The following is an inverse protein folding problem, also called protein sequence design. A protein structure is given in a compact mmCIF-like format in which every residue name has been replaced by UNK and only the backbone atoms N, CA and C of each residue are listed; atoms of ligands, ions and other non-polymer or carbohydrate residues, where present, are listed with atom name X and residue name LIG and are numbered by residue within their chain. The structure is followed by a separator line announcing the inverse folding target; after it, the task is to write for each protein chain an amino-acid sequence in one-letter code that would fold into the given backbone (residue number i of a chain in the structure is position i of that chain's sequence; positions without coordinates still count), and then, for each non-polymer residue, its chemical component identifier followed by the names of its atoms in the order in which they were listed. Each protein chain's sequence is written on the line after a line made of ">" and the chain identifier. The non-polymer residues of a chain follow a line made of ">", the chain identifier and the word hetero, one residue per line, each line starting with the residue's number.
data_IF_383047979309
#
_entry.id   IF_383047979309
#
_cell.length_a   1.000
_cell.length_b   1.000
_cell.length_c   1.000
_cell.angle_alpha   90.00
_cell.angle_beta   90.00
_cell.angle_gamma   90.00
#
_symmetry.space_group_name_H-M   'P 1'
#
loop_
_entity.id
_entity.type
_entity.pdbx_description
1 polymer ?
#
# COMPACT_ATOMS: atom_id res chain seq x y z
N UNK A 1 23.01 -2.80 6.36
CA UNK A 1 21.95 -1.79 5.91
C UNK A 1 21.87 -0.24 7.02
N UNK A 2 21.53 0.80 6.31
CA UNK A 2 21.29 1.83 7.20
C UNK A 2 21.01 2.17 8.54
N UNK A 3 19.44 1.62 7.95
CA UNK A 3 18.96 1.31 9.41
C UNK A 3 18.99 0.20 10.51
N UNK A 4 19.78 -0.24 10.34
CA UNK A 4 20.05 -1.27 11.09
C UNK A 4 20.85 -0.52 12.34
N UNK A 5 21.76 0.28 11.75
CA UNK A 5 22.48 1.53 12.41
C UNK A 5 21.57 2.31 13.99
N UNK A 6 20.81 2.84 13.30
CA UNK A 6 19.47 3.34 13.57
C UNK A 6 18.34 2.80 15.04
N UNK A 7 18.31 1.63 14.60
CA UNK A 7 17.30 0.92 14.85
C UNK A 7 17.90 -0.81 15.22
N UNK A 8 19.06 -1.44 16.50
CA UNK A 8 19.48 -2.59 15.76
C UNK A 8 17.88 -3.14 15.73
N UNK A 9 16.85 -3.49 16.59
CA UNK A 9 15.98 -4.59 16.92
C UNK A 9 14.95 -4.07 15.34
N UNK A 10 15.13 -3.55 14.21
CA UNK A 10 13.92 -3.42 13.07
C UNK A 10 14.88 -4.58 12.38
N UNK A 11 13.53 -5.19 11.84
CA UNK A 11 14.03 -5.85 11.01
C UNK A 11 13.22 -5.93 9.69
N UNK A 12 14.37 -5.45 9.21
CA UNK A 12 13.42 -5.26 7.67
C UNK A 12 13.42 -6.86 6.51
N UNK A 13 12.05 -6.83 6.17
CA UNK A 13 11.86 -7.79 5.30
C UNK A 13 11.47 -7.27 4.08
N UNK A 14 12.60 -7.73 3.24
CA UNK A 14 12.96 -7.46 1.66
C UNK A 14 12.25 -8.01 0.53
N UNK A 15 11.58 -7.09 -0.07
CA UNK A 15 11.19 -7.75 -1.49
C UNK A 15 12.23 -7.59 -2.79
N UNK A 16 12.18 -7.65 -4.18
CA UNK A 16 13.14 -7.67 -5.29
C UNK A 16 11.77 -7.25 -6.30
N UNK A 17 11.58 -6.17 -7.05
CA UNK A 17 10.71 -5.38 -8.06
C UNK A 17 10.59 -6.39 -9.73
N UNK A 18 9.30 -6.62 -9.82
CA UNK A 18 9.67 -7.42 -10.92
C UNK A 18 10.01 -6.59 -12.37
N UNK A 19 10.57 -6.99 -13.06
CA UNK A 19 10.96 -5.71 -14.27
C UNK A 19 11.21 -7.30 -15.11
N UNK A 20 11.52 -6.03 -16.43
CA UNK A 20 11.58 -7.37 -17.22
C UNK A 20 12.49 -8.16 -17.56
N UNK A 21 13.97 -8.11 -17.18
CA UNK A 21 14.49 -8.81 -17.16
C UNK A 21 14.67 -9.80 -16.06
N UNK A 22 13.26 -10.22 -15.67
CA UNK A 22 13.07 -11.20 -14.16
C UNK A 22 12.95 -12.16 -14.57
N UNK A 23 13.86 -13.37 -14.07
CA UNK A 23 13.79 -14.72 -14.52
C UNK A 23 13.58 -15.47 -13.33
N UNK A 24 12.83 -16.57 -13.55
CA UNK A 24 12.87 -17.82 -12.74
C UNK A 24 13.69 -18.08 -11.60
N UNK A 25 14.94 -17.65 -11.76
CA UNK A 25 16.41 -17.94 -11.50
C UNK A 25 16.29 -17.12 -9.90
N UNK A 26 16.32 -15.79 -10.74
CA UNK A 26 16.27 -14.66 -9.99
C UNK A 26 15.47 -14.75 -8.70
N UNK A 27 14.09 -14.86 -9.30
CA UNK A 27 13.52 -15.25 -8.10
C UNK A 27 13.63 -16.32 -6.76
N UNK A 28 14.08 -17.50 -7.53
CA UNK A 28 14.98 -18.36 -6.74
C UNK A 28 16.18 -18.03 -5.63
N UNK A 29 16.91 -17.46 -6.04
CA UNK A 29 18.24 -16.99 -5.86
C UNK A 29 17.54 -15.94 -4.27
N UNK A 30 16.90 -14.49 -4.96
CA UNK A 30 16.65 -13.71 -3.89
C UNK A 30 15.47 -14.15 -3.29
N UNK A 31 14.50 -15.08 -3.36
CA UNK A 31 14.44 -15.80 -2.29
C UNK A 31 14.66 -16.64 -1.15
N UNK A 32 15.87 -17.34 -1.37
CA UNK A 32 17.07 -17.81 -0.89
C UNK A 32 18.19 -16.87 0.03
N UNK A 33 17.96 -15.64 -0.57
CA UNK A 33 18.76 -14.60 0.24
C UNK A 33 17.97 -14.14 1.05
N UNK A 34 16.43 -14.22 1.65
CA UNK A 34 16.17 -14.02 2.43
C UNK A 34 14.68 -12.89 2.06
N UNK A 35 14.66 -12.51 0.70
CA UNK A 35 13.63 -11.69 0.17
C UNK A 35 12.37 -12.32 0.30
N UNK A 36 10.93 -12.00 0.66
CA UNK A 36 9.84 -12.50 1.07
C UNK A 36 8.79 -12.14 -0.25
N UNK A 37 8.73 -10.94 -1.09
CA UNK A 37 7.64 -10.81 -1.92
C UNK A 37 8.30 -10.33 -3.13
N UNK A 38 8.19 -10.20 -4.18
CA UNK A 38 7.90 -10.03 -5.67
C UNK A 38 7.03 -8.85 -5.76
N UNK A 39 7.60 -7.91 -5.99
CA UNK A 39 6.59 -6.57 -6.34
C UNK A 39 6.67 -5.99 -7.61
N UNK A 40 5.41 -5.70 -8.11
CA UNK A 40 4.62 -5.77 -9.40
C UNK A 40 4.94 -4.24 -8.63
N UNK A 41 5.48 -3.01 -9.85
CA UNK A 41 5.08 -1.66 -10.07
C UNK A 41 5.08 -1.16 -11.51
N UNK A 42 3.67 -1.17 -11.54
CA UNK A 42 3.31 -1.05 -13.24
C UNK A 42 4.01 -0.07 -13.69
N UNK A 43 4.51 -0.02 -14.89
CA UNK A 43 5.36 1.26 -16.00
C UNK A 43 4.64 1.91 -15.90
N UNK A 44 5.10 3.27 -15.94
CA UNK A 44 4.58 5.02 -15.45
C UNK A 44 4.10 4.82 -14.11
N UNK A 45 4.10 4.15 -12.97
CA UNK A 45 3.09 4.47 -11.99
C UNK A 45 3.87 5.17 -11.36
N UNK A 46 5.35 5.26 -10.92
CA UNK A 46 6.26 5.56 -10.16
C UNK A 46 7.26 6.34 -10.90
N UNK A 47 8.19 7.30 -10.10
CA UNK A 47 9.46 7.73 -10.79
C UNK A 47 10.57 6.88 -11.55
N UNK A 48 10.89 5.88 -10.81
CA UNK A 48 11.53 4.23 -11.10
C UNK A 48 11.46 3.26 -11.39
N UNK A 49 9.70 3.38 -12.49
CA UNK A 49 8.99 2.97 -12.68
C UNK A 49 9.53 2.35 -14.77
N UNK A 50 10.52 3.05 -14.89
CA UNK A 50 10.92 2.82 -16.71
C UNK A 50 11.07 1.60 -17.10
N UNK A 51 11.36 0.43 -16.05
CA UNK A 51 11.75 -1.14 -16.64
C UNK A 51 10.25 -1.88 -15.46
N UNK A 52 9.29 -1.45 -15.53
CA UNK A 52 8.29 -1.73 -14.39
C UNK A 52 7.20 -2.74 -15.78
N UNK A 53 6.76 -3.56 -14.70
CA UNK A 53 5.74 -4.59 -16.16
C UNK A 53 3.94 -4.03 -15.85
N UNK A 54 3.67 -3.82 -17.08
CA UNK A 54 2.75 -3.52 -17.17
C UNK A 54 1.31 -4.78 -16.91
N UNK A 55 0.28 -4.53 -16.46
CA UNK A 55 -0.70 -5.68 -16.44
C UNK A 55 -1.22 -6.24 -17.07
N UNK A 56 -1.06 -5.39 -18.72
CA UNK A 56 -1.20 -5.94 -19.93
C UNK A 56 -0.23 -7.21 -20.19
N UNK A 57 0.76 -7.26 -20.01
CA UNK A 57 1.83 -7.94 -20.36
C UNK A 57 1.98 -8.83 -19.20
N UNK A 58 1.25 -8.69 -17.55
CA UNK A 58 1.84 -9.61 -16.75
C UNK A 58 1.55 -11.69 -17.06
N UNK A 59 0.62 -11.63 -17.87
CA UNK A 59 0.85 -12.83 -18.51
C UNK A 59 2.26 -13.65 -19.38
N UNK A 60 3.20 -12.82 -19.41
CA UNK A 60 4.29 -13.19 -20.33
C UNK A 60 5.34 -13.62 -18.91
N UNK A 61 5.11 -12.97 -18.02
CA UNK A 61 5.93 -13.56 -16.43
C UNK A 61 5.09 -14.28 -15.84
N UNK A 62 4.19 -14.91 -16.37
CA UNK A 62 3.50 -16.23 -15.60
C UNK A 62 4.48 -17.41 -15.22
N UNK A 63 5.59 -17.67 -15.72
CA UNK A 63 6.44 -18.69 -15.40
C UNK A 63 6.96 -18.35 -13.94
N UNK A 64 8.18 -17.08 -13.67
CA UNK A 64 7.88 -16.19 -12.53
C UNK A 64 7.33 -15.88 -11.61
N UNK A 65 6.09 -15.86 -11.69
CA UNK A 65 4.93 -15.97 -10.78
C UNK A 65 4.34 -17.70 -10.28
N UNK A 66 4.67 -18.68 -11.22
CA UNK A 66 4.64 -19.99 -11.23
C UNK A 66 5.89 -20.33 -9.96
N UNK A 67 7.14 -19.56 -10.00
CA UNK A 67 8.32 -19.83 -9.60
C UNK A 67 8.03 -19.55 -7.95
N UNK A 68 7.17 -18.24 -7.90
CA UNK A 68 6.96 -17.42 -6.66
C UNK A 68 6.10 -18.19 -5.69
N UNK A 69 4.99 -18.81 -6.55
CA UNK A 69 3.93 -19.87 -6.03
C UNK A 69 4.95 -20.80 -5.23
N UNK A 70 5.57 -21.36 -6.22
CA UNK A 70 6.34 -22.79 -5.64
C UNK A 70 7.33 -22.29 -4.19
N UNK A 71 7.77 -20.97 -4.18
CA UNK A 71 8.60 -21.19 -2.96
C UNK A 71 8.06 -20.24 -1.66
N UNK A 72 6.81 -20.11 -1.85
CA UNK A 72 5.77 -19.72 -1.52
C UNK A 72 5.96 -18.11 -0.77
N UNK A 73 6.34 -17.77 -2.02
CA UNK A 73 7.16 -16.00 -1.90
C UNK A 73 5.92 -14.96 -2.29
N UNK A 74 5.68 -14.07 -1.64
CA UNK A 74 4.39 -12.74 -2.24
C UNK A 74 4.39 -12.39 -3.28
N UNK A 75 3.09 -12.46 -4.02
CA UNK A 75 2.96 -11.77 -5.22
C UNK A 75 2.59 -10.15 -4.39
N UNK A 76 3.28 -9.29 -4.11
CA UNK A 76 2.57 -8.04 -3.98
C UNK A 76 2.49 -7.18 -5.15
N UNK A 77 1.83 -5.92 -5.29
CA UNK A 77 1.67 -4.88 -6.09
C UNK A 77 0.75 -3.82 -5.88
N UNK A 78 1.04 -2.88 -6.99
CA UNK A 78 0.05 -1.95 -7.42
C UNK A 78 -0.48 -2.06 -8.16
N UNK A 79 -2.16 -2.01 -8.42
CA UNK A 79 -3.00 -2.53 -8.89
C UNK A 79 -3.65 -1.33 -9.75
N UNK A 80 -3.21 -0.66 -10.41
CA UNK A 80 -3.90 0.13 -11.75
C UNK A 80 -3.67 -0.13 -12.60
N UNK A 81 -4.69 0.32 -13.81
CA UNK A 81 -4.30 -0.44 -14.98
C UNK A 81 -4.09 1.24 -15.68
N UNK A 82 -3.28 1.75 -16.34
CA UNK A 82 -2.97 3.09 -16.98
C UNK A 82 -3.57 3.23 -18.48
N UNK A 83 -3.79 2.24 -18.92
CA UNK A 83 -4.15 2.05 -20.43
C UNK A 83 -5.09 0.52 -20.68
N UNK A 84 -6.09 0.66 -21.75
CA UNK A 84 -6.38 0.10 -21.92
C UNK A 84 -5.87 -1.03 -23.32
N UNK A 85 -5.87 -2.66 -23.48
CA UNK A 85 -4.90 -2.98 -24.36
C UNK A 85 -5.29 -2.32 -25.82
N UNK A 86 -6.34 -2.05 -26.05
CA UNK A 86 -6.36 -0.67 -27.68
C UNK A 86 -5.82 0.48 -26.99
N UNK A 87 -4.91 0.98 -26.56
CA UNK A 87 -4.33 1.47 -26.35
C UNK A 87 -4.73 3.13 -25.63
N UNK A 88 -6.14 2.94 -25.20
CA UNK A 88 -6.79 4.08 -24.24
C UNK A 88 -6.41 4.32 -22.92
N UNK A 89 -6.37 5.70 -22.76
CA UNK A 89 -5.68 5.89 -21.74
C UNK A 89 -7.11 5.71 -20.71
N UNK A 90 -7.19 4.88 -19.03
CA UNK A 90 -7.35 4.77 -18.36
C UNK A 90 -7.29 6.25 -17.19
N UNK A 91 -8.76 7.05 -16.98
CA UNK A 91 -8.35 8.33 -16.03
C UNK A 91 -8.07 7.74 -14.68
N UNK A 92 -7.40 8.59 -13.86
CA UNK A 92 -6.28 7.98 -12.83
C UNK A 92 -7.79 7.80 -11.86
N UNK A 93 -9.03 7.74 -11.75
CA UNK A 93 -9.72 7.62 -10.56
C UNK A 93 -10.67 5.97 -10.74
N UNK A 94 -10.20 5.65 -12.35
CA UNK A 94 -10.75 4.26 -12.82
C UNK A 94 -9.85 3.21 -12.74
N UNK A 95 -8.71 2.99 -12.65
CA UNK A 95 -7.43 2.40 -12.98
C UNK A 95 -7.46 1.60 -12.07
N UNK A 96 -7.61 1.38 -10.36
CA UNK A 96 -8.11 0.64 -9.76
C UNK A 96 -8.53 -0.51 -10.56
N UNK A 97 -10.08 0.23 -9.94
CA UNK A 97 -10.86 -0.83 -10.63
C UNK A 97 -10.90 -1.71 -12.18
N UNK A 98 -10.15 -0.90 -12.82
CA UNK A 98 -9.98 -1.46 -14.29
C UNK A 98 -8.89 -2.73 -14.10
N UNK A 99 -8.13 -2.85 -13.25
CA UNK A 99 -7.09 -3.87 -12.56
C UNK A 99 -7.65 -5.14 -12.36
N UNK A 100 -9.25 -4.78 -11.87
CA UNK A 100 -10.03 -6.25 -10.98
C UNK A 100 -9.77 -7.54 -12.26
N UNK A 101 -10.13 -7.14 -13.42
CA UNK A 101 -10.26 -8.36 -14.25
C UNK A 101 -8.90 -8.99 -14.54
N UNK A 102 -7.80 -8.35 -14.60
CA UNK A 102 -6.38 -9.05 -14.06
C UNK A 102 -5.80 -9.74 -13.25
N UNK A 103 -6.37 -9.11 -12.15
CA UNK A 103 -6.56 -9.91 -10.79
C UNK A 103 -7.14 -11.43 -10.62
N UNK A 104 -8.32 -11.20 -11.03
CA UNK A 104 -9.31 -12.32 -11.09
C UNK A 104 -8.80 -13.65 -12.44
N UNK A 105 -7.69 -12.69 -13.47
CA UNK A 105 -7.53 -14.11 -14.41
C UNK A 105 -6.44 -14.42 -13.67
N UNK A 106 -4.98 -13.70 -13.12
CA UNK A 106 -4.41 -14.18 -12.57
C UNK A 106 -4.59 -15.38 -11.05
N UNK A 107 -5.50 -15.18 -10.12
CA UNK A 107 -5.65 -15.80 -9.07
C UNK A 107 -6.67 -17.56 -10.11
N UNK A 108 -6.91 -16.90 -11.04
CA UNK A 108 -7.94 -18.49 -11.49
C UNK A 108 -6.41 -19.23 -11.93
N UNK A 109 -5.25 -18.15 -12.98
CA UNK A 109 -4.36 -19.25 -13.97
C UNK A 109 -3.21 -19.74 -12.59
N UNK A 110 -2.94 -19.00 -11.52
CA UNK A 110 -2.41 -19.04 -10.25
C UNK A 110 -2.69 -19.63 -9.37
N UNK A 111 -3.63 -20.07 -8.97
CA UNK A 111 -4.50 -20.33 -8.02
C UNK A 111 -4.21 -20.33 -6.61
N UNK A 112 -2.24 -21.13 -6.61
CA UNK A 112 -1.88 -21.14 -5.43
C UNK A 112 -1.07 -19.84 -5.48
N UNK A 113 -0.73 -19.16 -5.93
CA UNK A 113 -0.17 -17.79 -5.31
C UNK A 113 -0.89 -16.43 -4.71
N UNK A 114 0.43 -16.30 -3.68
CA UNK A 114 -0.45 -15.32 -2.31
C UNK A 114 0.33 -13.78 -3.07
N UNK A 115 -1.10 -13.33 -2.66
CA UNK A 115 -1.25 -12.21 -3.70
C UNK A 115 -1.46 -10.94 -2.50
N UNK A 116 -0.77 -9.99 -2.73
CA UNK A 116 -1.17 -8.89 -2.00
C UNK A 116 -1.49 -7.85 -2.69
N UNK A 117 -2.92 -7.31 -2.59
CA UNK A 117 -3.14 -5.75 -3.71
C UNK A 117 -2.75 -4.89 -2.37
N UNK A 118 -1.42 -3.85 -2.95
CA UNK A 118 -1.12 -3.07 -2.17
C UNK A 118 -1.97 -1.25 -2.17
N UNK A 119 -2.34 -1.23 -0.90
CA UNK A 119 -2.87 0.39 -0.74
C UNK A 119 -4.41 0.80 -1.56
N UNK A 120 -5.43 -0.24 -1.30
CA UNK A 120 -6.43 -0.11 -1.90
C UNK A 120 -7.43 1.06 -1.71
N UNK A 121 -7.80 1.52 -2.64
CA UNK A 121 -8.36 3.15 -2.61
C UNK A 121 -9.67 2.57 -2.79
N UNK A 122 -10.77 2.24 -3.55
CA UNK A 122 -11.99 1.75 -4.12
C UNK A 122 -12.78 0.95 -3.18
N UNK A 123 -13.98 1.20 -3.54
CA UNK A 123 -15.01 0.36 -2.70
C UNK A 123 -15.15 -1.09 -3.52
N UNK A 124 -15.31 -0.99 -4.72
CA UNK A 124 -14.80 -2.07 -5.76
C UNK A 124 -13.64 -2.87 -5.21
N UNK A 125 -12.67 -2.96 -5.08
CA UNK A 125 -11.91 -3.67 -4.93
C UNK A 125 -11.36 -3.78 -3.50
N UNK A 126 -12.11 -3.51 -2.40
CA UNK A 126 -12.31 -3.95 -1.39
C UNK A 126 -13.56 -4.98 -1.28
N UNK A 127 -14.28 -5.11 -1.95
CA UNK A 127 -15.73 -6.02 -1.94
C UNK A 127 -15.10 -6.70 -3.18
N UNK A 128 -14.11 -6.69 -3.81
CA UNK A 128 -13.29 -7.85 -4.44
C UNK A 128 -12.48 -8.84 -3.28
N UNK A 129 -11.68 -8.04 -3.06
CA UNK A 129 -10.99 -8.99 -1.71
C UNK A 129 -11.85 -9.41 -0.59
N UNK A 130 -13.01 -9.16 -0.54
CA UNK A 130 -14.16 -9.58 0.37
C UNK A 130 -13.98 -11.07 -0.24
N UNK A 131 -14.50 -11.06 -1.46
CA UNK A 131 -15.08 -12.40 -2.32
C UNK A 131 -13.84 -13.26 -2.42
N UNK A 132 -12.48 -12.60 -2.64
CA UNK A 132 -11.60 -13.45 -3.56
C UNK A 132 -11.00 -14.59 -2.51
N UNK A 133 -10.04 -15.61 -3.01
CA UNK A 133 -9.65 -16.69 -2.35
C UNK A 133 -8.62 -16.34 -1.08
N UNK A 134 -8.56 -17.42 -0.30
CA UNK A 134 -8.04 -17.29 1.45
C UNK A 134 -6.54 -16.60 0.94
N UNK A 135 -5.78 -16.56 -0.13
CA UNK A 135 -4.36 -16.22 -0.55
C UNK A 135 -4.04 -15.31 -1.01
N UNK A 136 -5.39 -14.92 -1.21
CA UNK A 136 -5.40 -12.86 -1.66
C UNK A 136 -5.62 -12.23 -0.36
N UNK A 137 -5.32 -11.12 0.28
CA UNK A 137 -4.90 -10.16 0.98
C UNK A 137 -4.93 -8.26 0.28
N UNK A 138 -5.32 -7.67 0.82
CA UNK A 138 -4.81 -6.52 0.55
C UNK A 138 -4.38 -5.57 1.71
N UNK A 139 -3.65 -4.42 1.83
CA UNK A 139 -3.28 -3.12 2.66
C UNK A 139 -3.84 -2.26 2.58
N UNK A 140 -3.92 -1.68 3.78
CA UNK A 140 -4.68 -0.24 3.62
C UNK A 140 -3.93 0.63 4.27
N UNK A 141 -4.17 1.97 4.09
CA UNK A 141 -3.59 3.03 4.72
C UNK A 141 -3.86 4.17 5.53
N UNK A 142 -3.09 4.62 6.39
CA UNK A 142 -3.77 5.24 6.93
C UNK A 142 -4.28 6.79 6.52
N UNK A 143 -3.74 7.29 5.48
CA UNK A 143 -3.94 8.62 4.38
C UNK A 143 -5.60 7.74 3.34
N UNK A 144 -5.95 7.22 2.71
CA UNK A 144 -6.53 6.85 2.54
C UNK A 144 -8.18 6.53 2.96
N UNK A 145 -7.85 6.60 4.34
CA UNK A 145 -9.10 6.36 5.25
C UNK A 145 -9.17 8.13 6.08
N UNK A 146 -8.53 8.89 5.25
CA UNK A 146 -8.48 10.34 6.11
C UNK A 146 -9.05 11.41 4.88
N UNK A 147 -8.43 11.22 3.54
CA UNK A 147 -8.76 11.85 2.08
C UNK A 147 -10.04 11.28 1.30
N UNK A 148 -9.97 12.55 0.42
CA UNK A 148 -11.04 12.15 -0.47
C UNK A 148 -10.31 12.53 -1.49
N UNK A 149 -10.56 12.87 -2.77
CA UNK A 149 -10.23 13.18 -4.25
C UNK A 149 -10.25 14.58 -4.06
N UNK A 150 -11.19 15.58 -3.14
CA UNK A 150 -11.12 17.23 -2.70
C UNK A 150 -10.19 17.45 -2.45
N UNK A 151 -9.71 16.92 -1.40
CA UNK A 151 -8.33 17.36 -0.77
C UNK A 151 -6.83 17.08 -1.51
N UNK A 152 -7.25 16.84 -2.78
CA UNK A 152 -5.84 16.66 -3.84
C UNK A 152 -5.61 17.10 -4.75
N UNK A 153 -7.37 17.58 -5.53
CA UNK A 153 -7.33 18.03 -7.16
C UNK A 153 -8.48 18.79 -7.37
N UNK A 154 -8.57 19.67 -8.20
CA UNK A 154 -9.83 20.43 -8.07
C UNK A 154 -11.27 19.79 -9.35
N UNK A 155 -11.80 20.43 -9.28
CA UNK A 155 -12.82 19.58 -10.64
C UNK A 155 -12.82 19.32 -11.84
N UNK A 156 -11.23 19.89 -12.15
CA UNK A 156 -10.97 19.54 -13.32
C UNK A 156 -9.43 18.66 -13.18
N UNK A 157 -9.07 18.02 -12.47
CA UNK A 157 -8.27 16.95 -11.93
C UNK A 157 -6.88 17.85 -12.25
N UNK A 158 -6.97 19.21 -11.78
CA UNK A 158 -5.35 19.66 -11.51
C UNK A 158 -5.38 19.28 -9.94
N UNK A 159 -4.18 18.87 -9.89
CA UNK A 159 -3.52 18.89 -8.30
C UNK A 159 -3.42 19.92 -7.79
N UNK A 160 -4.09 20.27 -6.46
CA UNK A 160 -3.98 21.74 -5.70
C UNK A 160 -3.40 21.51 -4.67
N UNK A 161 -3.15 20.23 -4.17
CA UNK A 161 -2.48 20.23 -2.75
C UNK A 161 -1.70 18.72 -3.13
N UNK A 162 -0.37 19.39 -3.22
CA UNK A 162 0.42 18.17 -4.23
C UNK A 162 1.75 17.43 -2.36
N UNK A 163 0.55 17.95 -1.45
CA UNK A 163 1.39 17.29 0.16
C UNK A 163 0.47 15.73 -0.29
N UNK A 164 -0.94 15.86 -0.43
CA UNK A 164 -1.97 14.93 0.22
C UNK A 164 -1.97 14.02 -1.46
N UNK A 165 -1.41 13.82 -2.71
CA UNK A 165 -0.93 13.69 -3.62
C UNK A 165 -0.14 12.01 -3.51
N UNK A 166 -0.80 11.44 -3.67
CA UNK A 166 -0.24 10.03 -4.02
C UNK A 166 -1.20 8.66 -5.01
N UNK A 167 -0.57 7.73 -5.04
CA UNK A 167 -0.94 6.66 -6.09
C UNK A 167 -0.77 5.38 -5.69
N UNK A 168 -2.28 5.14 -5.30
CA UNK A 168 -3.69 5.50 -5.83
C UNK A 168 -4.20 6.77 -5.54
N UNK A 169 -4.68 7.53 -6.40
CA UNK A 169 -4.98 8.46 -5.81
C UNK A 169 -5.90 8.57 -4.74
N UNK A 170 -6.21 9.11 -3.89
CA UNK A 170 -7.90 9.09 -2.82
C UNK A 170 -9.17 9.53 -3.55
N UNK A 171 -9.79 8.51 -3.37
CA UNK A 171 -10.72 8.71 -4.36
C UNK A 171 -12.06 9.45 -3.73
N UNK A 172 -13.21 8.67 -3.85
CA UNK A 172 -14.88 9.32 -3.52
C UNK A 172 -15.14 9.11 -1.59
N UNK A 173 -15.83 10.25 -1.22
CA UNK A 173 -16.12 9.76 0.43
C UNK A 173 -16.85 8.29 0.17
N UNK A 174 -17.48 8.39 -0.71
CA UNK A 174 -18.12 6.20 -0.56
C UNK A 174 -16.86 5.09 -0.56
N UNK A 175 -16.06 5.59 -1.19
CA UNK A 175 -14.47 4.91 -1.23
C UNK A 175 -13.87 4.93 -0.01
N UNK A 176 -13.57 6.29 0.58
CA UNK A 176 -13.00 6.54 2.14
C UNK A 176 -13.72 5.68 2.93
N UNK A 177 -15.06 6.05 3.38
CA UNK A 177 -15.95 4.94 4.02
C UNK A 177 -15.76 3.29 4.07
N UNK A 178 -15.63 2.88 2.80
CA UNK A 178 -15.49 1.73 2.19
C UNK A 178 -13.66 1.40 2.98
N UNK A 179 -12.87 2.07 2.90
CA UNK A 179 -11.27 2.10 3.43
C UNK A 179 -11.48 1.70 4.85
N UNK A 180 -12.14 2.92 5.67
CA UNK A 180 -12.75 2.86 6.80
C UNK A 180 -13.03 1.65 7.47
N UNK A 181 -14.05 1.24 6.68
CA UNK A 181 -14.97 0.06 7.04
C UNK A 181 -14.15 -1.47 7.08
N UNK A 182 -13.25 -1.12 6.12
CA UNK A 182 -12.81 -2.45 5.41
C UNK A 182 -11.36 -2.85 6.91
N UNK A 183 -10.94 -1.55 7.02
CA UNK A 183 -9.79 -1.65 8.29
C UNK A 183 -10.39 -1.85 10.02
N UNK A 184 -11.75 -1.35 9.63
CA UNK A 184 -12.09 -1.63 10.80
C UNK A 184 -12.75 -2.72 11.36
N UNK A 185 -13.24 -4.02 10.07
CA UNK A 185 -13.99 -5.24 10.05
C UNK A 185 -13.55 -5.98 10.79
N UNK A 186 -12.18 -6.36 11.00
CA UNK A 186 -11.95 -7.93 11.89
C UNK A 186 -11.51 -8.54 10.80
N UNK A 187 -11.65 -8.43 9.69
CA UNK A 187 -11.19 -9.50 8.58
C UNK A 187 -9.64 -9.76 8.28
N UNK A 188 -9.37 -11.15 8.43
CA UNK A 188 -7.76 -11.40 8.13
C UNK A 188 -7.03 -10.43 6.95
N UNK A 189 -7.60 -10.48 5.58
CA UNK A 189 -7.93 -10.02 4.79
C UNK A 189 -7.46 -8.37 4.78
N UNK A 190 -7.62 -8.07 5.14
CA UNK A 190 -7.13 -6.65 5.74
C UNK A 190 -5.92 -6.14 6.83
N UNK A 191 -4.74 -5.81 6.19
CA UNK A 191 -4.00 -5.76 7.25
C UNK A 191 -2.94 -4.10 6.94
N UNK A 192 -2.50 -3.60 7.41
CA UNK A 192 -2.01 -2.00 7.65
C UNK A 192 -0.55 -2.58 6.51
N UNK A 193 -0.54 -1.21 5.88
CA UNK A 193 0.58 -1.13 4.99
C UNK A 193 0.44 0.72 4.99
N UNK A 194 1.49 1.07 5.24
CA UNK A 194 1.70 3.04 5.33
C UNK A 194 1.53 3.69 4.15
N UNK A 195 2.32 2.54 3.13
CA UNK A 195 3.02 3.37 2.11
C UNK A 195 3.89 4.49 1.93
N UNK A 196 3.85 4.67 3.08
CA UNK A 196 5.08 5.99 3.38
C UNK A 196 6.01 6.00 2.71
N UNK A 197 5.75 7.04 1.27
CA UNK A 197 6.35 7.32 0.32
C UNK A 197 7.06 9.22 0.68
N UNK A 198 8.17 9.58 1.34
CA UNK A 198 8.78 10.63 1.54
C UNK A 198 9.26 10.54 0.80
N UNK A 199 9.01 12.91 0.26
CA UNK A 199 9.61 13.44 -0.89
C UNK A 199 10.20 14.63 -0.10
N UNK A 200 11.47 15.13 -0.77
CA UNK A 200 11.61 16.53 -0.64
C UNK A 200 10.24 18.15 -0.56
N UNK A 201 10.38 18.46 -0.02
CA UNK A 201 9.08 20.05 -0.56
C UNK A 201 9.43 20.16 -1.62
N UNK A 202 11.15 20.86 -2.06
CA UNK A 202 11.03 21.27 -3.32
C UNK A 202 10.81 20.03 -4.79
N UNK A 203 10.62 18.71 -4.62
CA UNK A 203 10.02 18.24 -5.39
C UNK A 203 8.37 17.97 -5.87
N UNK A 204 7.74 18.20 -4.35
CA UNK A 204 6.26 18.51 -4.55
C UNK A 204 5.60 19.92 -4.27
N UNK A 205 6.45 20.57 -4.62
CA UNK A 205 6.23 22.04 -5.12
C UNK A 205 6.18 21.82 -6.27
N UNK A 206 6.79 21.32 -7.12
CA UNK A 206 6.93 21.11 -8.97
C UNK A 206 5.79 21.20 -9.58
N UNK A 207 6.26 21.58 -11.16
CA UNK A 207 4.54 21.93 -11.67
C UNK A 207 4.35 19.72 -11.90
N UNK A 208 5.03 18.81 -12.13
CA UNK A 208 5.03 17.48 -12.03
C UNK A 208 5.28 16.85 -10.47
N UNK A 209 4.39 17.33 -9.66
CA UNK A 209 4.49 16.50 -8.24
C UNK A 209 4.99 15.13 -8.11
N UNK A 210 5.83 14.47 -7.26
CA UNK A 210 6.01 13.03 -7.09
C UNK A 210 4.92 12.52 -6.24
N UNK A 211 4.17 11.20 -6.91
CA UNK A 211 2.99 10.78 -5.99
C UNK A 211 3.49 10.49 -4.45
N UNK A 212 2.86 10.24 -3.39
CA UNK A 212 3.94 9.91 -1.63
C UNK A 212 3.59 11.00 -1.24
N UNK A 213 2.98 10.47 0.21
CA UNK A 213 2.85 10.90 1.34
C UNK A 213 3.56 10.20 2.05
N UNK A 214 4.37 11.09 3.16
CA UNK A 214 5.25 10.84 4.50
C UNK A 214 4.05 10.65 5.50
N UNK A 215 3.80 9.26 6.06
CA UNK A 215 2.90 8.84 6.88
C UNK A 215 3.54 8.27 8.53
N UNK A 216 4.72 7.60 7.90
CA UNK A 216 5.59 6.85 8.85
C UNK A 216 5.26 7.78 9.91
N UNK A 217 5.97 8.98 10.68
CA UNK A 217 5.71 9.50 12.00
C UNK A 217 3.95 9.53 13.19
N UNK A 218 3.03 9.35 12.30
CA UNK A 218 1.67 9.68 12.32
C UNK A 218 0.85 8.42 12.23
N UNK A 219 1.73 7.15 11.62
CA UNK A 219 0.80 6.29 11.40
C UNK A 219 -0.33 5.34 12.42
N UNK A 220 0.88 5.13 13.24
CA UNK A 220 -0.03 4.39 14.62
C UNK A 220 -0.85 5.72 15.58
N UNK A 221 -0.94 6.95 15.68
CA UNK A 221 -1.72 7.38 16.10
C UNK A 221 -2.93 7.85 15.57
N UNK A 222 -2.63 7.78 14.17
CA UNK A 222 -3.98 8.25 13.26
C UNK A 222 -4.78 6.77 13.17
N UNK A 223 -3.96 5.65 13.04
CA UNK A 223 -4.93 4.39 12.76
C UNK A 223 -6.01 4.12 14.44
N UNK A 224 -4.82 4.70 15.57
CA UNK A 224 -5.41 4.11 16.75
C UNK A 224 -6.64 5.67 17.18
N UNK A 225 -7.02 6.20 16.33
CA UNK A 225 -7.81 7.57 16.20
C UNK A 225 -8.57 7.18 15.32
N UNK A 226 -8.68 6.80 13.91
CA UNK A 226 -9.81 6.03 13.48
C UNK A 226 -10.29 4.89 14.07
N UNK A 227 -9.57 3.90 14.46
CA UNK A 227 -10.15 2.61 15.14
C UNK A 227 -11.01 3.33 16.14
N UNK A 228 -10.71 4.20 17.16
CA UNK A 228 -11.50 4.77 17.78
C UNK A 228 -12.76 5.18 17.74
N UNK A 229 -12.88 6.12 16.61
CA UNK A 229 -13.86 6.93 15.87
C UNK A 229 -14.89 6.04 15.44
N UNK A 230 -14.49 4.84 15.07
CA UNK A 230 -15.30 3.87 14.64
C UNK A 230 -15.86 2.90 15.51
N UNK A 231 -15.44 2.59 16.92
CA UNK A 231 -15.85 1.73 18.18
C UNK A 231 -14.77 0.45 17.62
N UNK A 232 -14.27 0.52 17.25
CA UNK A 232 -13.21 -0.53 16.24
C UNK A 232 -11.84 -1.02 17.44
N UNK A 233 -11.72 0.28 18.60
CA UNK A 233 -9.92 -0.41 18.70
C UNK A 233 -9.51 -1.65 19.52
N UNK A 234 -10.72 -2.63 19.75
CA UNK A 234 -9.75 -3.69 19.98
C UNK A 234 -9.94 -4.88 19.03
N UNK A 235 -10.11 -4.11 17.78
CA UNK A 235 -9.37 -4.95 16.24
C UNK A 235 -8.08 -4.08 15.90
N UNK A 236 -7.16 -3.03 16.13
CA UNK A 236 -6.54 -2.57 15.89
C UNK A 236 -5.17 -3.28 16.09
N UNK A 237 -4.80 -4.24 17.26
CA UNK A 237 -4.19 -4.89 17.20
C UNK A 237 -3.49 -5.91 16.06
N UNK A 238 -4.73 -6.62 15.83
CA UNK A 238 -5.01 -7.39 15.00
C UNK A 238 -4.96 -7.15 13.67
N UNK A 239 -5.31 -5.72 13.11
CA UNK A 239 -4.76 -5.37 11.87
C UNK A 239 -3.82 -4.93 11.60
N UNK A 240 -2.98 -3.71 12.65
CA UNK A 240 -1.99 -3.05 12.49
C UNK A 240 -0.39 -4.41 12.87
N UNK A 241 -0.57 -5.82 13.33
CA UNK A 241 0.67 -6.31 13.79
C UNK A 241 -0.05 -7.94 14.10
N UNK A 242 -1.25 -9.05 13.88
CA UNK A 242 -1.30 -9.92 13.59
C UNK A 242 -1.30 -10.29 12.09
N UNK A 243 -2.40 -10.06 11.29
CA UNK A 243 -3.19 -10.37 10.13
C UNK A 243 -2.02 -10.18 8.84
N UNK A 244 -1.21 -9.30 9.08
CA UNK A 244 -0.07 -9.17 8.05
C UNK A 244 1.08 -9.76 8.42
N UNK A 245 1.28 -10.67 9.58
CA UNK A 245 2.32 -11.40 10.16
C UNK A 245 2.00 -12.88 9.61
N UNK A 246 0.48 -12.96 9.70
CA UNK A 246 0.15 -14.59 9.62
C UNK A 246 0.22 -14.75 8.23
N UNK A 247 -0.16 -13.69 7.21
CA UNK A 247 -0.39 -13.98 6.02
C UNK A 247 0.67 -14.12 5.34
N UNK A 248 2.14 -13.53 5.73
CA UNK A 248 3.54 -13.74 5.00
C UNK A 248 3.65 -14.47 5.85
N UNK A 249 3.18 -15.60 7.06
CA UNK A 249 4.17 -16.90 7.52
C UNK A 249 5.34 -16.10 8.41
N UNK A 250 5.13 -15.17 9.31
CA UNK A 250 6.54 -14.11 10.05
C UNK A 250 6.04 -14.70 11.33
N UNK A 251 6.53 -14.88 12.49
CA UNK A 251 6.08 -14.65 13.69
C UNK A 251 5.83 -13.39 14.51
N UNK A 252 5.26 -13.35 14.93
CA UNK A 252 4.74 -12.83 15.70
C UNK A 252 5.56 -12.12 16.81
N UNK A 253 5.49 -10.17 16.81
CA UNK A 253 6.17 -9.72 17.63
C UNK A 253 6.13 -10.29 19.10
N UNK A 254 7.10 -9.94 20.03
CA UNK A 254 6.60 -10.64 21.46
C UNK A 254 6.74 -8.98 21.90
N UNK A 255 7.38 -8.41 21.86
CA UNK A 255 7.41 -6.93 22.26
C UNK A 255 6.13 -5.86 22.22
N UNK A 256 5.85 -5.40 23.06
CA UNK A 256 4.76 -4.13 22.70
C UNK A 256 4.93 -2.96 22.77
N UNK A 257 4.36 -2.01 22.40
CA UNK A 257 4.28 -0.35 22.30
C UNK A 257 3.13 -0.11 23.00
N UNK A 258 3.20 1.29 23.78
CA UNK A 258 1.62 1.28 24.07
C UNK A 258 1.30 2.81 23.22
N UNK A 259 0.39 3.10 23.13
CA UNK A 259 -0.25 3.92 22.59
C UNK A 259 -1.39 4.95 23.57
N UNK A 260 -0.80 6.24 24.06
CA UNK A 260 -1.84 7.08 25.24
C UNK A 260 -2.42 8.08 24.33
N UNK A 261 -3.65 8.06 24.80
CA UNK A 261 -4.40 9.19 24.63
C UNK A 261 -3.66 10.58 25.28
N UNK A 262 -2.45 11.38 24.63
CA UNK A 262 -1.86 12.20 24.74
C UNK A 262 -1.91 13.39 23.42
N UNK A 263 -2.81 14.10 23.49
CA UNK A 263 -2.68 14.87 22.68
C UNK A 263 -1.52 15.83 22.53
N UNK A 264 -1.21 16.02 20.92
CA UNK A 264 -0.32 16.58 20.24
C UNK A 264 0.09 17.32 18.95
N UNK A 265 0.76 17.78 18.71
CA UNK A 265 0.65 18.44 17.18
C UNK A 265 1.68 17.67 16.30
N UNK A 266 1.05 17.27 15.69
CA UNK A 266 1.87 16.88 14.61
C UNK A 266 3.09 18.07 14.10
N UNK A 267 4.34 18.03 13.97
CA UNK A 267 5.39 18.25 13.50
C UNK A 267 4.61 18.94 11.82
N UNK A 268 5.26 19.64 11.35
CA UNK A 268 4.86 20.32 9.81
C UNK A 268 5.95 19.53 8.95
N UNK A 269 6.98 19.24 9.21
CA UNK A 269 7.95 18.47 8.38
C UNK A 269 9.17 17.73 9.52
N UNK A 270 9.88 17.01 8.55
CA UNK A 270 10.81 16.40 9.24
C UNK A 270 12.11 16.34 7.98
N UNK A 271 13.07 17.69 8.87
CA UNK A 271 14.44 17.85 7.85
C UNK A 271 13.24 18.65 6.09
N UNK A 272 13.76 18.25 5.07
CA UNK A 272 13.19 18.99 3.98
C UNK A 272 11.34 17.75 3.08
N UNK A 273 11.05 17.39 4.61
CA UNK A 273 10.04 16.63 3.86
C UNK A 273 8.62 16.79 5.11
N UNK A 274 7.46 16.90 4.40
CA UNK A 274 6.47 17.61 4.75
C UNK A 274 5.80 16.11 5.56
N UNK A 275 5.70 16.33 6.73
CA UNK A 275 4.77 14.99 7.55
C UNK A 275 2.98 15.47 7.28
N UNK A 276 3.10 13.85 6.90
CA UNK A 276 1.20 13.99 7.15
C UNK A 276 0.36 14.50 8.13
N UNK A 277 -0.83 15.31 8.09
CA UNK A 277 -1.39 15.94 8.89
C UNK A 277 -0.37 17.39 9.78
N UNK A 278 0.59 17.47 9.17
CA UNK A 278 1.83 18.46 9.59
C UNK A 278 0.79 19.90 10.02
N UNK A 279 1.21 20.22 11.28
CA UNK A 279 0.62 21.33 12.12
C UNK A 279 -1.17 20.91 12.21
N UNK A 280 -1.58 19.85 12.23
CA UNK A 280 -2.45 19.26 12.86
C UNK A 280 -2.71 18.69 14.40
N UNK A 281 -3.89 18.31 14.82
CA UNK A 281 -3.69 18.14 16.14
C UNK A 281 -4.23 16.46 16.35
N UNK A 282 -3.65 15.28 16.91
CA UNK A 282 -3.70 14.23 17.10
C UNK A 282 -3.98 13.95 18.49
N UNK A 283 -5.03 13.03 18.51
CA UNK A 283 -5.53 12.72 20.29
C UNK A 283 -4.64 11.52 20.66
N UNK A 284 -3.57 10.65 20.27
CA UNK A 284 -3.48 9.79 20.16
C UNK A 284 -1.31 9.73 20.16
N UNK A 285 -0.37 9.61 21.00
CA UNK A 285 0.84 9.41 20.90
C UNK A 285 1.49 7.95 21.27
N UNK A 286 2.45 7.39 20.79
CA UNK A 286 2.87 6.46 21.09
C UNK A 286 4.16 7.36 21.68
N UNK A 287 4.19 6.44 22.88
CA UNK A 287 4.84 6.06 24.12
C UNK A 287 6.75 5.71 24.32
#
# INVERSE_FOLDING_TARGET
>A
MEILKQAPKFKPIMSIMLVNSTTAEIVKNAYLAGAKALKLIPENTSINSTDGVSLIDLEKFYPVLKTAQELGMIFSGHWELNRHPLKEFIPELKREVAAISYLEKLIHDIPGLKIVVEHISTKEMIEFIKRAPKNVAATLTAHHAVLTIDDVMDKNGKIVNPYNYCKPVPKSDNDRKAVIEAMTSGNPKFFFGSDSAPHLIVKKESLKPPPGIFSAPVALPLLCQIFKTNKALDKLEKFASEFGAKFYGLELNKEKIEITRREWIVPSQHADIRIFMGGEKLSWSVV
#
